data_IF_657451728608
#
_entry.id   IF_657451728608
#
_cell.length_a   1.000
_cell.length_b   1.000
_cell.length_c   1.000
_cell.angle_alpha   90.00
_cell.angle_beta   90.00
_cell.angle_gamma   90.00
#
_symmetry.space_group_name_H-M   'P 1'
#
loop_
_entity.id
_entity.type
_entity.pdbx_description
1 polymer ?
#
# COMPACT_ATOMS: atom_id res chain seq x y z
N UNK A 1 -35.58 -4.07 38.52
CA UNK A 1 -33.92 -3.16 37.94
C UNK A 1 -34.36 -2.72 36.79
N UNK A 2 -34.09 -1.18 36.54
CA UNK A 2 -34.44 -0.67 34.93
C UNK A 2 -32.62 0.00 34.77
N UNK A 3 -32.35 -0.66 33.88
CA UNK A 3 -30.76 -0.46 33.20
C UNK A 3 -30.86 0.86 33.31
N UNK A 4 -29.76 1.88 33.76
CA UNK A 4 -29.22 3.54 33.41
C UNK A 4 -29.59 3.51 31.62
N UNK A 5 -30.35 4.68 31.61
CA UNK A 5 -30.14 4.83 29.70
C UNK A 5 -28.95 5.13 29.39
N UNK A 6 -27.82 5.34 30.21
CA UNK A 6 -26.55 5.37 29.25
C UNK A 6 -25.81 3.93 28.87
N UNK A 7 -26.61 3.13 29.98
CA UNK A 7 -25.85 2.03 29.82
C UNK A 7 -26.44 0.88 29.11
N UNK A 8 -27.65 0.99 28.76
CA UNK A 8 -28.89 0.46 27.57
C UNK A 8 -28.21 1.04 26.35
N UNK A 9 -27.94 2.63 25.85
CA UNK A 9 -27.19 3.49 25.12
C UNK A 9 -25.85 2.60 24.73
N UNK A 10 -24.79 2.39 25.53
CA UNK A 10 -23.35 1.46 25.42
C UNK A 10 -23.98 -0.16 24.87
N UNK A 11 -24.63 -0.63 25.59
CA UNK A 11 -25.24 -1.80 25.09
C UNK A 11 -25.66 -2.20 23.38
N UNK A 12 -26.67 -1.33 23.36
CA UNK A 12 -26.98 -0.61 21.31
C UNK A 12 -25.75 -0.46 20.61
N UNK A 13 -25.02 0.39 21.45
CA UNK A 13 -23.67 0.59 20.98
C UNK A 13 -23.36 -0.78 20.11
N UNK A 14 -22.50 -1.61 21.30
CA UNK A 14 -21.90 -2.39 21.09
C UNK A 14 -22.76 -3.31 20.04
N UNK A 15 -24.06 -3.53 20.07
CA UNK A 15 -24.85 -4.40 19.15
C UNK A 15 -24.57 -3.60 17.54
N UNK A 16 -24.13 -2.54 16.97
CA UNK A 16 -23.64 -2.40 16.14
C UNK A 16 -24.69 -1.34 15.44
N UNK A 17 -25.22 -1.13 16.38
CA UNK A 17 -26.34 0.45 16.06
C UNK A 17 -25.45 1.39 15.72
N UNK A 18 -26.39 2.40 14.45
CA UNK A 18 -26.13 4.02 14.47
C UNK A 18 -25.94 4.78 15.54
N UNK A 19 -25.55 5.88 15.68
CA UNK A 19 -25.86 7.32 16.67
C UNK A 19 -27.37 7.40 16.63
N UNK A 20 -27.81 7.61 15.39
CA UNK A 20 -29.67 8.10 14.52
C UNK A 20 -30.11 6.94 15.38
N UNK A 21 -29.89 5.69 14.95
CA UNK A 21 -30.99 4.29 15.53
C UNK A 21 -30.59 4.17 16.99
N UNK A 22 -30.14 4.69 17.69
CA UNK A 22 -29.74 4.77 18.90
C UNK A 22 -30.26 5.33 19.92
N UNK A 23 -30.27 6.68 19.66
CA UNK A 23 -31.05 8.08 19.71
C UNK A 23 -32.92 7.88 19.51
N UNK A 24 -32.81 6.89 18.56
CA UNK A 24 -34.75 6.43 18.28
C UNK A 24 -35.05 5.65 19.04
N UNK A 25 -33.78 4.33 19.13
CA UNK A 25 -34.61 3.24 20.02
C UNK A 25 -34.62 3.58 21.36
N UNK A 26 -34.18 4.91 21.76
CA UNK A 26 -33.94 5.06 23.41
C UNK A 26 -34.88 6.16 23.13
N UNK A 27 -36.11 6.83 22.34
CA UNK A 27 -37.44 7.43 22.60
C UNK A 27 -36.70 8.74 22.49
N UNK A 28 -35.19 9.08 22.05
CA UNK A 28 -34.88 10.79 22.78
C UNK A 28 -34.11 10.84 24.04
N UNK A 29 -34.20 9.92 24.54
CA UNK A 29 -34.02 10.02 25.87
C UNK A 29 -31.67 9.79 26.06
N UNK A 30 -31.69 10.13 25.04
CA UNK A 30 -29.72 10.17 24.63
C UNK A 30 -30.07 11.17 23.17
N UNK A 31 -29.34 12.26 22.99
CA UNK A 31 -28.92 12.43 21.54
C UNK A 31 -28.12 12.02 20.93
N UNK A 32 -27.79 12.18 19.53
CA UNK A 32 -27.21 12.14 18.44
C UNK A 32 -25.97 12.20 18.51
N UNK A 33 -25.63 13.75 19.38
CA UNK A 33 -24.58 14.26 19.87
C UNK A 33 -23.95 13.68 21.50
N UNK A 34 -24.84 13.79 21.71
CA UNK A 34 -24.13 12.85 23.17
C UNK A 34 -23.27 11.25 22.88
N UNK A 35 -24.45 10.72 22.19
CA UNK A 35 -23.86 9.40 21.71
C UNK A 35 -22.35 9.65 20.85
N UNK A 36 -22.61 10.50 19.95
CA UNK A 36 -21.09 10.80 19.18
C UNK A 36 -19.80 11.18 20.16
N UNK A 37 -20.36 12.11 21.84
CA UNK A 37 -19.54 12.38 22.20
C UNK A 37 -18.63 11.48 23.40
N UNK A 38 -20.19 10.13 23.73
CA UNK A 38 -19.85 8.98 24.71
C UNK A 38 -19.38 7.84 24.53
N UNK A 39 -20.33 7.44 22.92
CA UNK A 39 -20.05 6.15 22.36
C UNK A 39 -19.21 5.52 21.44
N UNK A 40 -18.40 6.80 21.14
CA UNK A 40 -16.91 6.88 20.25
C UNK A 40 -16.24 5.51 20.30
N UNK A 41 -16.48 4.37 21.31
CA UNK A 41 -15.60 3.80 21.53
C UNK A 41 -15.98 1.94 21.27
N UNK A 42 -16.90 1.71 20.81
CA UNK A 42 -17.82 0.77 20.60
C UNK A 42 -18.14 0.23 19.40
N UNK A 43 -17.26 0.26 18.07
CA UNK A 43 -17.36 -0.43 17.16
C UNK A 43 -16.27 -1.70 16.73
N UNK A 44 -16.75 -2.18 18.32
CA UNK A 44 -15.16 -3.43 18.19
C UNK A 44 -15.36 -4.25 16.94
N UNK A 45 -16.57 -4.81 16.18
CA UNK A 45 -17.07 -5.64 15.25
C UNK A 45 -15.98 -5.92 14.14
N UNK A 46 -15.61 -4.65 13.54
CA UNK A 46 -14.97 -4.44 12.48
C UNK A 46 -13.01 -4.40 13.21
N UNK A 47 -12.95 -3.89 14.19
CA UNK A 47 -11.85 -3.96 14.82
C UNK A 47 -11.02 -5.30 15.06
N UNK A 48 -11.70 -6.42 15.43
CA UNK A 48 -11.20 -7.54 15.36
C UNK A 48 -10.40 -8.63 13.78
N UNK A 49 -11.11 -8.40 12.93
CA UNK A 49 -10.66 -8.55 11.37
C UNK A 49 -9.27 -7.73 11.09
N UNK A 50 -9.44 -6.28 11.31
CA UNK A 50 -8.44 -5.38 10.99
C UNK A 50 -6.91 -6.01 11.92
N UNK A 51 -7.16 -5.50 13.06
CA UNK A 51 -6.32 -6.22 13.95
C UNK A 51 -5.35 -7.56 13.99
N UNK A 52 -6.36 -8.85 13.25
CA UNK A 52 -5.47 -10.27 12.94
C UNK A 52 -4.98 -9.78 11.68
N UNK A 53 -5.71 -9.43 10.63
CA UNK A 53 -5.15 -8.91 9.19
C UNK A 53 -3.59 -8.43 9.77
N UNK A 54 -3.67 -6.80 10.24
CA UNK A 54 -2.49 -6.43 10.44
C UNK A 54 -1.32 -6.87 11.24
N UNK A 55 -1.24 -8.04 12.46
CA UNK A 55 -0.72 -8.83 12.93
C UNK A 55 -0.05 -10.14 12.05
N UNK A 56 -0.99 -10.45 11.14
CA UNK A 56 -0.44 -11.62 9.95
C UNK A 56 0.61 -10.61 9.21
N UNK A 57 0.63 -9.94 8.46
CA UNK A 57 1.28 -8.76 7.67
C UNK A 57 2.35 -8.48 8.65
N UNK A 58 2.00 -7.90 10.11
CA UNK A 58 3.50 -7.31 10.87
C UNK A 58 4.30 -8.50 10.97
N UNK A 59 3.88 -9.86 11.15
CA UNK A 59 4.47 -11.16 11.36
C UNK A 59 5.59 -11.36 10.13
N UNK A 60 4.63 -11.50 8.95
CA UNK A 60 5.52 -11.30 7.48
C UNK A 60 6.31 -10.40 7.71
N UNK A 61 6.30 -9.06 8.00
CA UNK A 61 7.05 -8.14 7.72
C UNK A 61 8.24 -7.81 8.64
N UNK A 62 8.30 -8.82 9.60
CA UNK A 62 9.54 -9.13 10.36
C UNK A 62 10.61 -10.23 10.34
N UNK A 63 9.88 -11.10 9.32
CA UNK A 63 10.87 -11.55 8.39
C UNK A 63 12.10 -11.20 8.22
N UNK A 64 13.46 -11.88 8.20
CA UNK A 64 15.06 -10.93 7.67
C UNK A 64 14.41 -10.56 6.45
N UNK A 65 13.79 -11.71 5.37
CA UNK A 65 13.31 -11.57 4.27
C UNK A 65 12.08 -10.13 3.60
N UNK A 66 11.74 -9.75 5.22
CA UNK A 66 10.27 -8.78 4.68
C UNK A 66 8.85 -9.49 4.32
N UNK A 67 8.30 -8.92 4.20
CA UNK A 67 6.99 -9.28 2.79
C UNK A 67 6.61 -8.19 1.73
N UNK A 68 6.52 -9.10 0.57
CA UNK A 68 6.07 -8.72 -0.68
C UNK A 68 4.84 -7.95 -0.87
N UNK A 69 5.00 -6.85 -1.53
CA UNK A 69 3.21 -6.38 -1.88
C UNK A 69 2.13 -7.31 -2.13
N UNK A 70 2.43 -8.23 -3.03
CA UNK A 70 1.68 -9.69 -3.56
C UNK A 70 1.21 -10.13 -2.34
N UNK A 71 2.49 -10.42 -1.54
CA UNK A 71 1.94 -11.44 -0.32
C UNK A 71 0.96 -10.62 0.34
N UNK A 72 1.17 -9.18 0.78
CA UNK A 72 0.38 -8.05 1.76
C UNK A 72 -0.95 -8.16 1.02
N UNK A 73 -0.97 -8.24 -0.21
CA UNK A 73 -2.62 -7.94 -0.75
C UNK A 73 -2.66 -9.46 -0.84
N UNK A 74 -2.15 -10.49 -0.81
CA UNK A 74 -2.94 -12.15 -0.80
C UNK A 74 -3.58 -12.27 0.46
N UNK A 75 -2.64 -11.39 1.87
CA UNK A 75 -3.48 -11.57 3.19
C UNK A 75 -4.24 -10.72 3.32
N UNK A 76 -4.81 -9.14 2.56
CA UNK A 76 -5.71 -8.11 2.96
C UNK A 76 -6.76 -8.82 2.08
N UNK A 77 -6.71 -9.79 0.81
CA UNK A 77 -7.54 -10.17 0.58
C UNK A 77 -8.51 -11.83 1.26
N UNK A 78 -8.00 -12.20 1.17
CA UNK A 78 -8.02 -13.66 2.15
C UNK A 78 -9.12 -12.89 3.99
N UNK A 79 -8.55 -11.33 4.20
CA UNK A 79 -9.14 -11.25 5.28
C UNK A 79 -10.48 -9.65 4.90
N UNK A 80 -10.61 -9.74 3.84
CA UNK A 80 -11.55 -8.52 3.36
C UNK A 80 -11.49 -8.94 1.58
N UNK A 81 -11.99 -10.07 1.14
CA UNK A 81 -13.04 -10.18 0.15
C UNK A 81 -13.34 -8.60 -0.55
N UNK A 82 -12.53 -8.40 -2.11
CA UNK A 82 -12.95 -7.29 -2.34
C UNK A 82 -12.68 -5.72 -1.48
N UNK A 83 -11.98 -5.52 -0.96
CA UNK A 83 -10.96 -4.73 -0.48
C UNK A 83 -10.73 -3.52 -1.70
N UNK A 84 -11.16 -2.66 -1.51
CA UNK A 84 -10.90 -1.39 -2.16
C UNK A 84 -9.23 -1.13 -1.94
N UNK A 85 -8.63 -0.51 -2.96
CA UNK A 85 -7.61 0.56 -3.10
C UNK A 85 -6.81 0.90 -1.80
N UNK A 86 -7.75 1.96 -1.30
CA UNK A 86 -8.19 2.66 -0.01
C UNK A 86 -7.77 1.63 1.22
N UNK A 87 -8.62 0.75 1.22
CA UNK A 87 -8.60 -0.04 2.04
C UNK A 87 -7.27 -0.96 2.76
N UNK A 88 -6.50 -1.41 0.93
CA UNK A 88 -5.06 -2.08 1.16
C UNK A 88 -4.18 -0.89 1.91
N UNK A 89 -4.27 0.63 1.02
CA UNK A 89 -3.49 1.16 1.51
C UNK A 89 -3.27 1.67 2.89
N UNK A 90 -4.43 1.76 3.35
CA UNK A 90 -5.13 2.32 5.13
C UNK A 90 -4.37 0.66 5.80
N UNK A 91 -4.60 -0.60 5.34
CA UNK A 91 -3.92 -1.55 6.44
C UNK A 91 -2.03 -2.01 6.37
N UNK A 92 -1.95 -1.40 4.82
CA UNK A 92 -0.02 -1.76 4.72
C UNK A 92 0.59 0.11 5.64
N UNK A 93 -0.20 0.99 5.56
CA UNK A 93 0.10 1.65 6.32
C UNK A 93 -0.14 1.53 7.79
N UNK A 94 -1.00 1.11 8.38
CA UNK A 94 -1.28 0.80 9.82
C UNK A 94 -0.08 -0.66 10.00
N UNK A 95 0.22 -1.69 9.69
CA UNK A 95 0.94 -2.30 10.00
C UNK A 95 2.45 -1.94 9.73
N UNK A 96 2.94 -0.78 8.70
CA UNK A 96 4.32 -0.21 8.89
C UNK A 96 4.15 0.59 10.23
N UNK A 97 3.35 1.05 10.59
CA UNK A 97 3.02 2.34 11.71
C UNK A 97 2.94 1.04 12.95
N UNK A 98 2.52 -0.25 12.82
CA UNK A 98 2.53 -0.87 14.15
C UNK A 98 4.01 -1.29 14.86
N UNK A 99 4.78 -1.84 13.77
CA UNK A 99 6.36 -2.18 14.21
C UNK A 99 6.83 -1.46 12.86
N UNK A 100 7.99 -0.61 13.75
CA UNK A 100 9.27 -0.23 12.59
C UNK A 100 9.90 -1.68 12.04
N UNK A 101 9.81 -2.59 12.10
CA UNK A 101 10.26 -3.37 11.93
C UNK A 101 9.61 -4.61 11.03
N UNK A 102 8.26 -3.52 10.41
CA UNK A 102 7.79 -4.18 8.97
C UNK A 102 8.70 -3.98 8.28
N UNK A 103 8.99 -4.33 7.24
CA UNK A 103 8.95 -4.18 5.90
C UNK A 103 8.46 -4.58 5.36
N UNK A 104 7.61 -3.71 4.03
CA UNK A 104 6.66 -4.32 3.03
C UNK A 104 7.88 -4.05 1.69
N UNK A 105 7.89 -4.48 0.53
CA UNK A 105 8.97 -4.61 -0.51
C UNK A 105 8.32 -4.69 -1.98
N UNK A 106 9.01 -3.60 -2.70
CA UNK A 106 8.48 -4.56 -4.22
C UNK A 106 9.34 -5.83 -4.29
N UNK A 107 8.77 -7.24 -4.80
CA UNK A 107 9.34 -8.03 -5.08
C UNK A 107 10.83 -8.39 -5.79
N UNK A 108 11.15 -7.64 -6.08
CA UNK A 108 12.63 -7.35 -7.41
C UNK A 108 13.66 -6.82 -6.89
N UNK A 109 13.42 -6.56 -5.26
CA UNK A 109 14.61 -6.62 -4.32
C UNK A 109 15.19 -7.46 -3.85
N UNK A 110 16.56 -8.11 -3.74
CA UNK A 110 17.00 -9.41 -3.06
C UNK A 110 16.91 -8.68 -2.01
N UNK A 111 16.39 -9.88 -0.69
CA UNK A 111 16.24 -9.48 0.43
C UNK A 111 17.80 -9.69 1.03
N UNK A 112 18.60 -10.79 0.08
CA UNK A 112 20.21 -11.11 0.63
C UNK A 112 21.43 -9.38 0.43
N UNK A 113 20.78 -9.55 -1.21
CA UNK A 113 21.93 -8.32 -1.35
C UNK A 113 20.55 -7.20 -1.78
N UNK A 114 20.11 -6.28 -0.67
CA UNK A 114 18.94 -4.84 -1.31
C UNK A 114 20.02 -4.19 -2.11
N UNK A 115 21.22 -3.36 -1.37
CA UNK A 115 21.70 -2.69 -2.17
C UNK A 115 22.27 -2.90 -3.61
N UNK A 116 22.93 -3.98 -3.71
CA UNK A 116 23.33 -4.30 -5.01
C UNK A 116 22.41 -4.71 -6.38
N UNK A 117 21.46 -5.80 -5.84
CA UNK A 117 20.49 -5.72 -6.35
C UNK A 117 19.83 -4.47 -6.96
N UNK A 118 19.63 -3.50 -6.02
CA UNK A 118 19.10 -2.03 -6.31
C UNK A 118 19.74 -1.23 -7.45
N UNK A 119 21.34 -1.15 -7.24
CA UNK A 119 22.37 -0.63 -7.56
C UNK A 119 22.39 -0.89 -9.77
N UNK A 120 22.10 -3.09 -9.56
CA UNK A 120 22.27 -3.58 -10.88
C UNK A 120 20.43 -3.15 -11.54
N UNK A 121 19.68 -2.97 -10.82
CA UNK A 121 18.58 -2.51 -11.81
C UNK A 121 18.71 -1.44 -12.65
N UNK A 122 19.32 -0.17 -11.38
CA UNK A 122 19.50 0.50 -12.03
C UNK A 122 20.51 1.03 -13.03
N UNK A 123 21.91 0.61 -12.75
CA UNK A 123 22.76 0.17 -14.03
C UNK A 123 21.92 -0.49 -14.92
N UNK A 124 20.82 -1.82 -15.17
CA UNK A 124 20.56 -2.36 -16.55
C UNK A 124 19.53 -1.35 -16.52
N UNK A 125 18.87 -0.42 -16.13
CA UNK A 125 17.85 0.48 -16.81
C UNK A 125 18.67 1.45 -17.70
N UNK A 126 19.87 1.64 -17.14
CA UNK A 126 20.73 3.16 -17.78
C UNK A 126 21.01 2.27 -19.01
N UNK A 127 21.74 1.20 -19.34
CA UNK A 127 22.20 0.77 -20.20
C UNK A 127 21.08 -0.04 -21.40
N UNK A 128 19.68 -0.24 -20.90
CA UNK A 128 18.35 -0.27 -21.66
C UNK A 128 18.33 0.64 -22.71
N UNK A 129 18.39 2.07 -21.61
CA UNK A 129 18.30 3.70 -22.40
C UNK A 129 19.15 3.81 -22.97
N UNK A 130 20.57 3.38 -23.46
CA UNK A 130 21.87 3.51 -23.93
C UNK A 130 21.52 2.84 -25.80
N UNK A 131 21.10 1.50 -25.25
CA UNK A 131 20.55 0.58 -26.64
C UNK A 131 19.38 1.63 -26.77
N UNK A 132 18.32 1.57 -26.63
CA UNK A 132 17.40 2.56 -27.10
C UNK A 132 17.58 3.78 -27.86
N UNK A 133 19.00 4.69 -27.76
CA UNK A 133 19.35 6.16 -28.15
C UNK A 133 20.19 5.66 -29.52
N UNK A 134 20.97 4.21 -29.16
CA UNK A 134 21.79 3.90 -30.24
C UNK A 134 20.45 3.59 -31.40
N UNK A 135 19.22 2.80 -31.27
CA UNK A 135 18.31 2.37 -32.38
C UNK A 135 18.05 3.76 -33.26
N UNK A 136 17.47 4.61 -32.67
CA UNK A 136 17.22 5.91 -32.49
C UNK A 136 18.54 6.55 -33.41
N UNK A 137 19.90 6.55 -33.43
CA UNK A 137 20.83 7.06 -34.07
C UNK A 137 20.74 6.55 -35.48
N UNK A 138 20.56 4.87 -35.54
CA UNK A 138 20.64 4.17 -36.57
C UNK A 138 19.53 3.95 -37.32
N UNK A 139 18.54 4.74 -36.85
CA UNK A 139 17.34 4.85 -37.86
C UNK A 139 17.15 6.34 -38.26
N UNK A 140 17.71 7.32 -37.31
CA UNK A 140 18.21 8.65 -38.03
C UNK A 140 19.20 9.03 -39.31
N UNK A 141 20.21 8.40 -39.10
CA UNK A 141 21.65 7.54 -39.79
C UNK A 141 20.53 7.19 -41.24
N UNK A 142 19.33 6.76 -41.35
CA UNK A 142 18.68 5.75 -42.44
C UNK A 142 17.27 6.80 -43.10
N UNK A 143 16.91 7.69 -41.56
CA UNK A 143 16.28 8.61 -42.49
C UNK A 143 16.43 9.81 -41.87
N UNK A 144 17.16 10.75 -42.59
CA UNK A 144 17.74 12.33 -41.57
C UNK A 144 16.95 13.00 -41.77
N UNK A 145 15.83 13.02 -42.19
CA UNK A 145 14.79 14.32 -41.91
C UNK A 145 13.77 14.04 -41.10
N UNK A 146 13.58 12.85 -40.33
CA UNK A 146 13.19 12.26 -38.84
C UNK A 146 13.57 13.00 -37.90
N UNK A 147 13.03 13.46 -36.88
CA UNK A 147 13.07 14.48 -35.54
C UNK A 147 13.34 12.87 -34.23
N UNK A 148 14.87 13.37 -34.05
CA UNK A 148 15.39 11.80 -33.01
C UNK A 148 14.45 11.87 -32.01
N UNK A 149 13.93 12.75 -31.40
CA UNK A 149 12.45 12.85 -30.05
C UNK A 149 11.34 12.60 -30.30
N UNK A 150 11.09 12.62 -31.29
CA UNK A 150 9.68 11.80 -32.06
C UNK A 150 9.81 10.45 -32.12
N UNK A 151 11.19 9.93 -32.73
CA UNK A 151 11.73 8.61 -33.08
C UNK A 151 11.84 8.03 -31.73
N UNK A 152 12.62 8.08 -31.13
CA UNK A 152 12.51 7.86 -29.30
C UNK A 152 11.26 7.36 -28.88
N UNK A 153 10.66 8.22 -28.86
CA UNK A 153 9.02 8.41 -28.32
C UNK A 153 7.82 7.74 -28.70
N UNK A 154 7.94 7.42 -29.83
CA UNK A 154 7.01 6.49 -31.28
C UNK A 154 7.48 4.50 -30.77
N UNK A 155 9.16 4.90 -30.91
CA UNK A 155 9.54 3.74 -30.51
C UNK A 155 9.51 2.88 -29.19
N UNK A 156 9.25 3.83 -28.13
CA UNK A 156 9.43 3.03 -26.79
C UNK A 156 7.68 3.11 -26.60
N UNK A 157 6.94 4.10 -26.87
CA UNK A 157 5.68 4.04 -26.82
C UNK A 157 4.90 2.28 -27.65
N UNK A 158 5.82 1.94 -29.05
CA UNK A 158 5.16 1.01 -29.84
C UNK A 158 5.64 -0.45 -29.07
N UNK A 159 6.93 -0.70 -28.06
CA UNK A 159 7.93 -1.31 -27.37
C UNK A 159 6.64 -1.82 -26.29
N UNK A 160 6.43 -0.69 -25.61
CA UNK A 160 5.73 -0.83 -24.15
C UNK A 160 3.58 -0.34 -24.42
N UNK A 161 3.32 -0.60 -25.33
CA UNK A 161 2.30 -0.16 -25.21
C UNK A 161 1.01 -0.30 -24.74
N UNK A 162 1.17 -1.38 -23.76
CA UNK A 162 0.48 -2.22 -22.98
C UNK A 162 0.87 -2.23 -21.20
N UNK A 163 1.60 -2.04 -21.09
CA UNK A 163 2.69 -3.02 -19.88
C UNK A 163 3.01 -2.25 -18.93
N UNK A 164 3.41 -0.30 -19.11
CA UNK A 164 3.94 0.18 -18.17
C UNK A 164 3.30 1.12 -16.96
N UNK A 165 3.45 0.98 -16.04
CA UNK A 165 2.41 1.43 -15.25
C UNK A 165 2.35 3.44 -15.31
N UNK A 166 1.78 4.10 -15.19
CA UNK A 166 1.69 5.55 -15.21
C UNK A 166 2.03 6.18 -14.35
N UNK A 167 3.07 5.99 -13.50
CA UNK A 167 3.35 6.15 -12.29
C UNK A 167 4.44 6.87 -12.77
N UNK A 168 5.05 8.24 -11.81
CA UNK A 168 6.73 8.59 -12.22
C UNK A 168 7.72 8.04 -11.27
N UNK A 169 9.02 8.01 -12.74
CA UNK A 169 10.27 7.37 -11.96
C UNK A 169 10.85 8.19 -10.63
N UNK A 170 10.56 9.12 -10.53
CA UNK A 170 11.67 10.27 -9.40
C UNK A 170 10.82 9.57 -8.30
N UNK A 171 9.64 9.39 -8.26
CA UNK A 171 8.88 9.13 -7.18
C UNK A 171 9.31 7.44 -6.18
N UNK A 172 9.19 6.92 -7.29
CA UNK A 172 9.70 5.38 -7.05
C UNK A 172 11.03 5.18 -6.82
N UNK A 173 12.37 5.77 -7.84
CA UNK A 173 13.35 5.29 -7.52
C UNK A 173 13.35 5.88 -5.74
N UNK A 174 13.25 7.23 -5.42
CA UNK A 174 13.69 7.66 -3.76
C UNK A 174 13.30 6.63 -3.10
N UNK A 175 12.24 6.14 -2.93
CA UNK A 175 11.41 5.32 -2.32
C UNK A 175 12.14 3.54 -2.07
N UNK A 176 12.63 3.75 -3.27
CA UNK A 176 13.08 2.48 -3.62
C UNK A 176 14.69 2.06 -3.25
N UNK A 177 15.15 3.31 -2.71
CA UNK A 177 16.67 3.79 -2.61
C UNK A 177 16.55 3.62 -1.20
N UNK A 178 15.47 4.26 -0.35
CA UNK A 178 15.16 4.65 1.39
C UNK A 178 14.70 3.04 2.01
N UNK A 179 14.07 1.89 0.61
CA UNK A 179 13.98 1.00 1.47
C UNK A 179 15.17 -0.30 1.64
N UNK A 180 15.90 -0.21 0.44
CA UNK A 180 17.34 -0.76 0.22
C UNK A 180 17.84 -0.52 1.06
N UNK A 181 17.97 0.84 2.06
CA UNK A 181 18.95 0.98 2.56
C UNK A 181 18.50 0.25 3.85
N UNK A 182 16.94 0.39 4.70
CA UNK A 182 16.67 -0.26 5.73
C UNK A 182 16.48 -1.60 5.61
N UNK A 183 16.64 -2.17 4.58
CA UNK A 183 16.68 -3.71 4.50
C UNK A 183 18.49 -4.25 5.02
N UNK A 184 19.08 -3.50 4.34
CA UNK A 184 20.88 -3.71 4.45
C UNK A 184 20.89 -3.54 6.06
N UNK A 185 20.18 -2.64 6.66
CA UNK A 185 20.72 -2.49 8.06
C UNK A 185 20.51 -3.58 9.06
N UNK A 186 19.61 -4.37 8.48
CA UNK A 186 18.91 -5.62 9.58
C UNK A 186 19.83 -6.89 9.01
N UNK A 187 20.74 -7.31 8.56
CA UNK A 187 22.00 -8.20 8.35
C UNK A 187 22.73 -8.10 9.97
N UNK A 188 22.99 -6.66 10.45
CA UNK A 188 23.51 -6.78 11.72
C UNK A 188 22.89 -6.98 12.69
#
# INVERSE_FOLDING_TARGET
>A
MQLDVKEQAKALRLQGLTYAQISSTLDGAVSVDWCKRNLKTGSKEKAGSNDACVAEIVSLGERPEGVTQYEVNGVIHKHFEGATENKIRYIKDKAKASSTNCIIHTGWIDYMNPNESHKAMNAFAIHLMDQVDSMVEDYVFRYPNSNKWSVRYEMLKLAFSKQISPESLSSRVYGNEKLSEKMETRKD
#
